data_IF_271619449292
#
_entry.id   IF_271619449292
#
_cell.length_a   1.000
_cell.length_b   1.000
_cell.length_c   1.000
_cell.angle_alpha   90.00
_cell.angle_beta   90.00
_cell.angle_gamma   90.00
#
_symmetry.space_group_name_H-M   'P 1'
#
loop_
_entity.id
_entity.type
_entity.pdbx_description
1 polymer ?
#
# COMPACT_ATOMS: atom_id res chain seq x y z
N UNK A 1 -15.86 2.28 -24.51
CA UNK A 1 -14.25 3.06 -24.23
C UNK A 1 -13.94 4.29 -24.30
N UNK A 2 -14.32 4.76 -25.34
CA UNK A 2 -13.31 6.19 -25.27
C UNK A 2 -14.02 7.23 -24.18
N UNK A 3 -15.01 6.70 -23.79
CA UNK A 3 -15.70 8.15 -22.63
C UNK A 3 -15.39 8.00 -20.90
N UNK A 4 -14.32 6.46 -21.02
CA UNK A 4 -13.88 6.60 -19.30
C UNK A 4 -12.76 7.38 -19.34
N UNK A 5 -12.37 7.47 -20.06
CA UNK A 5 -11.08 8.54 -20.29
C UNK A 5 -11.18 9.57 -20.13
N UNK A 6 -11.98 9.94 -20.44
CA UNK A 6 -12.57 11.10 -20.41
C UNK A 6 -12.96 12.18 -19.57
N UNK A 7 -13.77 11.34 -19.11
CA UNK A 7 -14.90 11.33 -17.45
C UNK A 7 -13.36 10.76 -16.45
N UNK A 8 -12.52 10.32 -15.92
CA UNK A 8 -11.47 10.22 -15.40
C UNK A 8 -10.64 11.44 -15.76
N UNK A 9 -10.66 11.91 -16.73
CA UNK A 9 -10.39 13.25 -17.16
C UNK A 9 -10.96 14.42 -16.62
N UNK A 10 -11.62 14.49 -16.82
CA UNK A 10 -13.13 15.32 -16.19
C UNK A 10 -12.99 15.60 -14.66
N UNK A 11 -12.69 14.33 -14.00
CA UNK A 11 -13.04 14.20 -12.99
C UNK A 11 -11.80 14.81 -11.90
N UNK A 12 -10.57 14.30 -12.71
CA UNK A 12 -9.48 14.93 -12.02
C UNK A 12 -9.26 16.81 -12.12
N UNK A 13 -10.05 17.53 -12.70
CA UNK A 13 -9.99 18.82 -12.85
C UNK A 13 -10.40 19.19 -12.32
N UNK A 14 -11.80 18.65 -11.58
CA UNK A 14 -12.30 19.44 -10.35
C UNK A 14 -11.41 19.28 -8.58
N UNK A 15 -11.60 20.54 -8.35
CA UNK A 15 -10.69 21.11 -7.04
C UNK A 15 -11.04 19.55 -5.79
N UNK A 16 -12.31 19.63 -5.93
CA UNK A 16 -12.91 18.15 -4.87
C UNK A 16 -12.00 16.47 -5.20
N UNK A 17 -12.02 16.32 -6.33
CA UNK A 17 -11.40 15.15 -6.96
C UNK A 17 -10.02 14.87 -6.44
N UNK A 18 -9.64 16.12 -6.53
CA UNK A 18 -7.71 16.43 -6.52
C UNK A 18 -7.82 15.71 -4.95
N UNK A 19 -8.56 16.27 -4.13
CA UNK A 19 -8.55 16.09 -2.54
C UNK A 19 -8.79 14.87 -1.72
N UNK A 20 -9.95 14.48 -2.54
CA UNK A 20 -10.18 12.77 -2.26
C UNK A 20 -9.27 11.96 -2.68
N UNK A 21 -8.25 12.46 -3.89
CA UNK A 21 -7.04 11.64 -4.15
C UNK A 21 -5.98 11.84 -3.16
N UNK A 22 -5.67 12.78 -2.71
CA UNK A 22 -4.43 12.80 -1.79
C UNK A 22 -4.97 11.98 -0.61
N UNK A 23 -6.31 12.09 -0.04
CA UNK A 23 -6.91 11.18 0.97
C UNK A 23 -6.93 9.52 0.85
N UNK A 24 -7.05 9.34 -0.60
CA UNK A 24 -7.06 8.20 -0.90
C UNK A 24 -5.54 7.31 -1.66
N UNK A 25 -4.42 8.60 -1.24
CA UNK A 25 -2.99 8.37 -1.27
C UNK A 25 -2.02 8.31 0.01
N UNK A 26 -3.12 8.68 1.46
CA UNK A 26 -2.62 8.77 2.48
C UNK A 26 -2.98 7.77 3.01
N UNK A 27 -4.30 6.92 2.39
CA UNK A 27 -4.95 6.10 3.13
C UNK A 27 -3.81 4.99 2.47
N UNK A 28 -3.41 4.91 1.39
CA UNK A 28 -2.14 4.03 0.70
C UNK A 28 -1.21 4.05 1.17
N UNK A 29 -0.88 5.27 1.69
CA UNK A 29 0.96 5.23 2.12
C UNK A 29 0.94 4.31 3.70
N UNK A 30 -0.67 4.64 4.25
CA UNK A 30 -0.73 4.65 5.94
C UNK A 30 -1.13 2.82 5.77
N UNK A 31 -1.56 2.40 4.67
CA UNK A 31 -1.68 0.59 4.73
C UNK A 31 -0.41 -0.12 4.46
N UNK A 32 0.86 0.81 3.32
CA UNK A 32 2.18 0.21 3.79
C UNK A 32 2.75 0.42 4.19
N UNK A 33 2.42 1.29 5.51
CA UNK A 33 3.20 1.64 6.47
C UNK A 33 2.58 0.31 7.68
N UNK A 34 1.73 0.21 8.37
CA UNK A 34 1.32 -0.79 8.40
C UNK A 34 1.83 -2.22 7.88
N UNK A 35 1.99 -2.42 6.61
CA UNK A 35 2.37 -4.11 6.28
C UNK A 35 4.12 -3.77 6.35
N UNK A 36 4.76 -2.76 6.02
CA UNK A 36 5.98 -2.69 6.54
C UNK A 36 6.10 -2.95 7.47
N UNK A 37 5.42 -2.36 9.07
CA UNK A 37 5.73 -2.80 10.39
C UNK A 37 5.77 -3.94 10.89
N UNK A 38 4.97 -5.10 9.72
CA UNK A 38 4.66 -6.29 10.56
C UNK A 38 5.66 -7.11 10.00
N UNK A 39 5.62 -6.46 8.54
CA UNK A 39 6.78 -7.40 7.94
C UNK A 39 8.13 -7.28 8.45
N UNK A 40 8.90 -5.93 9.18
CA UNK A 40 9.45 -5.97 9.98
C UNK A 40 9.50 -6.64 11.28
N UNK A 41 8.43 -7.36 12.22
CA UNK A 41 8.22 -7.29 13.25
C UNK A 41 8.11 -9.07 12.76
N UNK A 42 7.80 -9.53 11.63
CA UNK A 42 7.75 -11.07 11.29
C UNK A 42 9.42 -11.24 11.24
N UNK A 43 9.97 -10.43 10.51
CA UNK A 43 11.11 -10.89 10.60
C UNK A 43 12.32 -10.74 11.47
N UNK A 44 11.96 -10.08 12.78
CA UNK A 44 12.74 -9.69 14.02
C UNK A 44 12.40 -11.15 14.68
N UNK A 45 10.72 -11.45 14.88
CA UNK A 45 10.85 -12.79 15.07
C UNK A 45 11.51 -14.19 14.79
N UNK A 46 11.73 -14.00 13.81
CA UNK A 46 12.22 -15.26 12.74
C UNK A 46 13.84 -15.28 12.55
N UNK A 47 14.57 -13.94 13.09
CA UNK A 47 15.73 -13.61 13.38
C UNK A 47 16.13 -13.96 15.10
N UNK A 48 14.93 -14.24 15.73
CA UNK A 48 15.07 -14.70 17.16
C UNK A 48 14.94 -16.21 17.18
N UNK A 49 14.10 -16.89 16.01
CA UNK A 49 13.88 -18.13 15.95
C UNK A 49 15.33 -19.24 15.06
N UNK A 50 16.18 -18.48 14.59
CA UNK A 50 17.42 -18.64 13.81
C UNK A 50 16.95 -18.79 12.35
N UNK A 51 15.90 -18.50 12.07
CA UNK A 51 15.38 -18.98 10.87
C UNK A 51 15.86 -17.65 10.07
N UNK A 52 16.58 -17.49 8.95
CA UNK A 52 16.60 -16.89 7.64
C UNK A 52 15.64 -16.55 6.65
N UNK A 53 15.03 -16.14 7.01
CA UNK A 53 13.67 -15.54 5.79
C UNK A 53 14.21 -14.24 5.08
N UNK A 54 13.78 -14.44 3.25
CA UNK A 54 13.18 -13.44 2.48
C UNK A 54 12.54 -12.07 2.99
N UNK A 55 12.96 -11.07 2.81
CA UNK A 55 12.08 -9.78 2.73
C UNK A 55 10.85 -9.75 2.23
N UNK A 56 10.71 -10.64 0.84
CA UNK A 56 9.95 -11.11 -0.09
C UNK A 56 8.72 -12.06 0.67
N UNK A 57 9.42 -12.95 1.60
CA UNK A 57 8.58 -13.91 2.57
C UNK A 57 8.16 -13.09 3.36
N UNK A 58 8.39 -12.27 3.88
CA UNK A 58 7.57 -11.30 5.16
C UNK A 58 6.44 -11.19 4.30
N UNK A 59 6.40 -10.13 3.46
CA UNK A 59 5.84 -9.28 2.87
C UNK A 59 4.29 -10.43 2.55
N UNK A 60 4.90 -11.63 1.76
CA UNK A 60 3.77 -12.41 0.85
C UNK A 60 3.17 -13.23 2.61
N UNK A 61 3.76 -13.37 3.84
CA UNK A 61 3.09 -13.96 4.98
C UNK A 61 2.14 -12.55 5.61
N UNK A 62 2.83 -11.53 5.68
CA UNK A 62 1.79 -10.11 6.04
C UNK A 62 0.49 -10.20 4.90
N UNK A 63 0.47 -10.63 3.53
CA UNK A 63 -0.56 -10.43 2.78
C UNK A 63 -1.80 -11.62 2.44
N UNK A 64 -0.98 -12.73 2.56
CA UNK A 64 -1.88 -13.82 3.24
C UNK A 64 -2.73 -13.48 4.52
#
# INVERSE_FOLDING_TARGET
>A
MKFLFTQLLYFFQHKTARRNLTTLWKFFAFLLLIICIYSLCFHLLMMYEDRNYSWITGFYWTMT
#
